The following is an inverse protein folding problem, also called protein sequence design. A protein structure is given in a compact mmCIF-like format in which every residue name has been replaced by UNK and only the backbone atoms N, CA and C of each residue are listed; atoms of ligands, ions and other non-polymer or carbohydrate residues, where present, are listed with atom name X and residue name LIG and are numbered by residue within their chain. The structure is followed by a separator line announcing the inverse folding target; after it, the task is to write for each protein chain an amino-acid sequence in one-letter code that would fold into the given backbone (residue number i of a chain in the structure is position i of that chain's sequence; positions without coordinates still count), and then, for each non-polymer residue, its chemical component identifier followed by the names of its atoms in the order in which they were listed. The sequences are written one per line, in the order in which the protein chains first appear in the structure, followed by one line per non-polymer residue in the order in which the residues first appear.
data_IF_820451579211
#
_entry.id   IF_820451579211
#
_cell.length_a   1.000
_cell.length_b   1.000
_cell.length_c   1.000
_cell.angle_alpha   90.00
_cell.angle_beta   90.00
_cell.angle_gamma   90.00
#
_symmetry.space_group_name_H-M   'P 1'
#
loop_
_entity.id
_entity.type
_entity.pdbx_description
1 polymer ?
#
# COMPACT_ATOMS: atom_id res chain seq x y z
N UNK A 1 -43.05 -14.26 29.86
CA UNK A 1 -42.16 -13.57 29.06
C UNK A 1 -40.65 -13.62 29.49
N UNK A 2 -40.21 -14.55 28.65
CA UNK A 2 -38.67 -14.66 28.76
C UNK A 2 -38.25 -13.61 28.94
N UNK A 3 -37.26 -13.23 30.35
CA UNK A 3 -36.86 -12.24 30.61
C UNK A 3 -35.15 -12.37 29.65
N UNK A 4 -35.30 -11.34 29.37
CA UNK A 4 -33.79 -10.53 28.41
C UNK A 4 -32.65 -11.17 29.00
N UNK A 5 -31.68 -11.98 28.14
CA UNK A 5 -30.70 -12.24 29.55
C UNK A 5 -29.58 -10.50 29.77
N UNK A 6 -29.44 -10.46 30.69
CA UNK A 6 -28.62 -9.16 30.60
C UNK A 6 -27.28 -9.04 29.64
N UNK A 7 -27.10 -7.55 29.58
CA UNK A 7 -26.42 -7.54 28.66
C UNK A 7 -25.03 -7.65 28.92
N UNK A 8 -24.35 -8.79 28.22
CA UNK A 8 -23.06 -9.49 28.43
C UNK A 8 -22.38 -8.19 28.15
N UNK A 9 -21.90 -7.26 29.30
CA UNK A 9 -20.75 -6.07 29.14
C UNK A 9 -19.54 -6.73 28.23
N UNK A 10 -19.19 -6.71 27.31
CA UNK A 10 -17.92 -7.24 26.21
C UNK A 10 -16.96 -6.24 27.12
N UNK A 11 -16.04 -6.90 27.01
CA UNK A 11 -14.82 -6.80 28.12
C UNK A 11 -14.62 -5.33 27.71
N UNK A 12 -13.56 -3.86 27.88
CA UNK A 12 -13.42 -3.04 27.23
C UNK A 12 -12.28 -3.30 25.91
N UNK A 13 -10.90 -4.11 26.23
CA UNK A 13 -10.20 -4.01 25.24
C UNK A 13 -10.46 -4.59 24.25
N UNK A 14 -11.66 -5.76 24.16
CA UNK A 14 -12.25 -6.62 23.11
C UNK A 14 -13.03 -5.32 22.01
N UNK A 15 -13.09 -4.36 22.74
CA UNK A 15 -14.37 -3.26 21.99
C UNK A 15 -13.36 -2.51 21.46
N UNK A 16 -12.33 -1.92 21.80
CA UNK A 16 -11.04 -1.26 21.66
C UNK A 16 -10.45 -1.68 20.35
N UNK A 17 -10.55 -3.55 20.41
CA UNK A 17 -10.27 -4.07 19.20
C UNK A 17 -10.87 -4.12 18.10
N UNK A 18 -12.33 -4.29 18.23
CA UNK A 18 -13.48 -3.90 17.47
C UNK A 18 -12.92 -2.53 16.55
N UNK A 19 -13.08 -1.42 17.72
CA UNK A 19 -12.98 0.14 17.25
C UNK A 19 -11.38 0.64 16.52
N UNK A 20 -10.22 -0.20 16.59
CA UNK A 20 -9.14 -0.46 15.69
C UNK A 20 -9.38 -0.88 14.69
N UNK A 21 -9.87 -1.99 14.49
CA UNK A 21 -10.20 -2.96 13.19
C UNK A 21 -10.76 -1.37 11.97
N UNK A 22 -11.65 -0.81 12.37
CA UNK A 22 -12.38 -0.03 11.18
C UNK A 22 -11.24 1.35 10.90
N UNK A 23 -10.53 1.57 12.43
CA UNK A 23 -9.72 2.96 11.86
C UNK A 23 -8.36 2.61 10.51
N UNK A 24 -8.06 0.92 11.44
CA UNK A 24 -6.70 0.48 10.33
C UNK A 24 -7.60 0.36 8.83
N UNK A 25 -8.65 -0.31 8.73
CA UNK A 25 -9.34 -0.61 7.39
C UNK A 25 -9.16 0.90 6.61
N UNK A 26 -9.98 1.97 7.39
CA UNK A 26 -9.89 3.10 6.57
C UNK A 26 -8.87 3.88 6.20
N UNK A 27 -7.38 3.47 6.95
CA UNK A 27 -6.15 3.82 6.86
C UNK A 27 -5.62 3.27 5.32
N UNK A 28 -5.81 1.77 5.54
CA UNK A 28 -5.54 0.75 4.80
C UNK A 28 -5.88 0.93 3.19
N UNK A 29 -7.06 1.22 3.72
CA UNK A 29 -7.94 1.38 2.11
C UNK A 29 -7.73 2.83 1.31
N UNK A 30 -7.81 3.88 2.14
CA UNK A 30 -7.18 5.24 1.24
C UNK A 30 -5.83 5.47 1.38
N UNK A 31 -5.20 4.72 2.09
CA UNK A 31 -3.74 4.45 1.68
C UNK A 31 -3.58 3.94 0.16
N UNK A 32 -4.04 2.77 0.00
CA UNK A 32 -3.86 1.93 -0.90
C UNK A 32 -4.28 2.71 -2.13
N UNK A 33 -5.72 3.43 -2.32
CA UNK A 33 -6.09 4.19 -3.47
C UNK A 33 -5.40 5.25 -3.60
N UNK A 34 -4.86 6.44 -2.82
CA UNK A 34 -3.45 7.29 -3.20
C UNK A 34 -2.51 6.64 -3.72
N UNK A 35 -1.97 5.44 -2.95
CA UNK A 35 -1.01 4.79 -4.18
C UNK A 35 -0.94 3.97 -5.15
N UNK A 36 -2.43 3.52 -5.46
CA UNK A 36 -3.18 3.11 -6.96
C UNK A 36 -3.31 3.88 -7.57
N UNK A 37 -3.88 5.09 -7.63
CA UNK A 37 -4.27 6.27 -8.18
C UNK A 37 -3.08 7.21 -8.45
N UNK A 38 -1.39 6.95 -8.15
CA UNK A 38 -0.66 7.73 -7.81
C UNK A 38 -0.33 8.31 -9.19
N UNK A 39 -0.44 8.46 -10.48
CA UNK A 39 0.09 8.92 -11.44
C UNK A 39 -1.41 9.96 -11.80
N UNK A 40 -2.06 9.60 -11.56
CA UNK A 40 -3.82 10.80 -11.92
C UNK A 40 -3.56 11.53 -10.94
N UNK A 41 -2.97 11.76 -9.61
CA UNK A 41 -2.76 12.57 -9.05
C UNK A 41 -2.28 13.92 -9.77
N UNK A 42 -1.62 13.52 -11.01
CA UNK A 42 -0.83 14.48 -11.91
C UNK A 42 -1.76 14.69 -12.83
N UNK A 43 -1.30 15.93 -13.73
CA UNK A 43 -1.78 15.58 -15.28
C UNK A 43 -1.22 14.82 -16.21
N UNK A 44 -1.83 14.83 -16.80
CA UNK A 44 -1.05 13.65 -17.92
C UNK A 44 -0.86 14.70 -19.29
N UNK A 45 -0.02 13.92 -19.85
CA UNK A 45 0.52 14.77 -21.25
C UNK A 45 -0.39 15.37 -22.36
N UNK A 46 -1.95 14.29 -22.21
CA UNK A 46 -2.91 14.20 -23.14
C UNK A 46 -3.79 15.60 -22.53
N UNK A 47 -4.13 15.35 -20.93
CA UNK A 47 -4.86 16.76 -20.23
C UNK A 47 -4.11 18.15 -20.84
N UNK A 48 -2.96 18.33 -20.79
CA UNK A 48 -2.24 19.45 -20.54
C UNK A 48 -1.89 19.92 -21.96
N UNK A 49 -1.71 18.59 -22.63
CA UNK A 49 -2.07 19.31 -24.51
C UNK A 49 -3.20 19.54 -24.74
N UNK A 50 -4.25 19.30 -24.51
CA UNK A 50 -5.78 19.55 -25.23
C UNK A 50 -5.70 20.43 -24.15
N UNK A 51 -5.73 20.69 -23.13
CA UNK A 51 -6.55 22.07 -21.99
C UNK A 51 -5.73 23.29 -22.32
N UNK A 52 -4.19 23.13 -22.40
CA UNK A 52 -3.14 24.05 -22.78
C UNK A 52 -3.51 24.77 -24.07
N UNK A 53 -4.61 24.30 -24.96
CA UNK A 53 -4.85 25.12 -26.15
C UNK A 53 -5.77 26.08 -26.25
N UNK A 54 -6.42 25.54 -24.80
CA UNK A 54 -8.29 26.76 -24.75
C UNK A 54 -7.30 27.49 -23.74
N UNK A 55 -7.70 28.73 -23.95
CA UNK A 55 -7.64 30.26 -23.20
C UNK A 55 -8.35 29.96 -21.63
N UNK A 56 -7.69 28.87 -21.18
CA UNK A 56 -8.30 28.50 -19.74
C UNK A 56 -6.91 28.84 -18.84
N UNK A 57 -7.19 29.69 -17.67
CA UNK A 57 -5.94 30.13 -16.19
C UNK A 57 -5.48 28.78 -15.90
N UNK A 58 -4.29 28.76 -15.81
CA UNK A 58 -3.14 27.62 -15.11
C UNK A 58 -4.00 27.28 -13.57
N UNK A 59 -4.33 28.48 -12.98
CA UNK A 59 -4.72 28.61 -11.58
C UNK A 59 -6.30 27.58 -11.46
N UNK A 60 -6.74 27.84 -12.96
CA UNK A 60 -8.46 27.43 -12.61
C UNK A 60 -8.32 25.98 -12.95
N UNK A 61 -7.37 25.32 -14.22
CA UNK A 61 -6.27 23.88 -14.32
C UNK A 61 -6.04 23.32 -12.90
N UNK A 62 -5.79 23.99 -11.78
CA UNK A 62 -4.98 23.55 -10.60
C UNK A 62 -6.34 23.37 -9.56
N UNK A 63 -6.82 24.18 -9.69
CA UNK A 63 -8.10 24.56 -8.87
C UNK A 63 -8.58 23.01 -8.58
N UNK A 64 -9.45 22.94 -9.77
CA UNK A 64 -10.05 21.97 -10.92
C UNK A 64 -9.66 20.47 -10.41
N UNK A 65 -8.33 20.17 -10.38
CA UNK A 65 -7.35 19.27 -10.52
C UNK A 65 -7.71 18.63 -8.89
N UNK A 66 -7.39 19.91 -7.86
CA UNK A 66 -7.60 19.89 -6.79
C UNK A 66 -8.57 19.21 -6.03
N UNK A 67 -9.87 20.16 -6.64
CA UNK A 67 -11.38 19.68 -6.14
C UNK A 67 -11.65 18.31 -6.89
N UNK A 68 -11.12 17.84 -7.96
CA UNK A 68 -11.70 16.70 -8.82
C UNK A 68 -10.89 15.47 -7.57
N UNK A 69 -9.74 15.50 -7.24
CA UNK A 69 -8.82 14.76 -6.07
C UNK A 69 -9.67 14.64 -4.76
N UNK A 70 -9.61 15.96 -4.89
CA UNK A 70 -10.55 16.20 -2.93
C UNK A 70 -11.82 15.34 -3.30
N UNK A 71 -12.48 15.35 -4.31
CA UNK A 71 -14.34 14.44 -3.73
C UNK A 71 -13.90 13.34 -4.38
N UNK A 72 -12.92 12.31 -5.28
CA UNK A 72 -13.24 11.29 -5.17
C UNK A 72 -12.30 10.89 -3.95
N UNK A 73 -11.20 11.81 -3.48
CA UNK A 73 -10.82 10.61 -1.92
C UNK A 73 -11.82 10.78 -1.17
N UNK A 74 -13.27 12.10 -0.92
CA UNK A 74 -14.14 11.81 -0.08
C UNK A 74 -15.13 10.71 -0.85
N UNK A 75 -15.49 10.57 -2.09
CA UNK A 75 -16.41 9.86 -2.44
C UNK A 75 -15.51 8.00 -2.08
N UNK A 76 -14.70 7.88 -2.09
CA UNK A 76 -13.95 6.51 -1.51
C UNK A 76 -14.19 6.40 0.06
N UNK A 77 -13.88 7.55 0.47
CA UNK A 77 -13.54 7.32 1.91
C UNK A 77 -14.81 7.12 2.34
N UNK A 78 -16.10 7.81 2.11
CA UNK A 78 -17.51 7.76 2.80
C UNK A 78 -17.94 6.09 1.82
N UNK A 79 -17.60 6.35 0.73
CA UNK A 79 -18.40 4.81 0.19
C UNK A 79 -17.44 3.61 0.85
N UNK A 80 -16.20 3.59 1.77
CA UNK A 80 -15.79 2.46 1.97
C UNK A 80 -16.23 2.63 3.56
N UNK A 81 -16.07 3.63 4.30
CA UNK A 81 -16.77 3.65 6.10
C UNK A 81 -18.32 4.00 6.07
N UNK A 82 -19.17 4.55 5.20
CA UNK A 82 -20.53 4.76 5.67
C UNK A 82 -21.39 3.50 6.18
N UNK A 83 -21.35 2.22 5.52
CA UNK A 83 -21.66 1.13 6.06
C UNK A 83 -21.31 0.93 7.49
N UNK A 84 -20.13 1.12 7.71
CA UNK A 84 -19.16 0.65 9.26
C UNK A 84 -19.87 1.74 10.15
N UNK A 85 -19.79 2.90 9.91
CA UNK A 85 -20.30 4.23 10.64
C UNK A 85 -21.82 3.80 10.96
N UNK A 86 -22.93 3.41 10.09
CA UNK A 86 -23.83 3.43 10.67
C UNK A 86 -24.29 2.26 11.06
N UNK A 87 -23.86 0.77 10.73
CA UNK A 87 -24.13 -0.45 11.28
C UNK A 87 -23.63 -0.80 12.24
N UNK A 88 -22.48 -0.24 13.00
CA UNK A 88 -21.42 -0.57 13.82
C UNK A 88 -22.07 -0.14 15.22
N UNK A 89 -22.21 1.25 15.42
CA UNK A 89 -22.74 2.07 16.60
C UNK A 89 -24.15 1.00 17.19
N UNK A 90 -24.84 1.16 15.65
CA UNK A 90 -26.07 0.47 16.01
C UNK A 90 -26.76 -0.59 16.63
N UNK A 91 -25.24 -2.01 16.23
CA UNK A 91 -25.00 -3.49 16.80
C UNK A 91 -24.25 -3.56 18.24
N UNK A 92 -23.59 -2.19 18.26
CA UNK A 92 -22.88 -2.43 19.82
C UNK A 92 -23.63 -2.15 20.95
N UNK A 93 -25.67 -1.69 21.09
CA UNK A 93 -26.06 -1.38 21.88
C UNK A 93 -25.45 -0.24 23.10
N UNK A 94 -25.06 0.35 22.95
CA UNK A 94 -24.33 1.61 24.18
C UNK A 94 -25.68 2.27 23.96
N UNK A 95 -25.46 2.89 25.41
CA UNK A 95 -26.34 3.93 26.00
C UNK A 95 -26.07 5.20 25.25
N UNK A 96 -24.98 5.90 24.53
CA UNK A 96 -25.25 7.18 23.60
C UNK A 96 -24.82 6.89 22.11
N UNK A 97 -25.41 6.51 21.61
CA UNK A 97 -25.73 5.85 20.08
C UNK A 97 -25.19 7.27 19.30
N UNK A 98 -25.40 8.46 19.68
CA UNK A 98 -24.32 9.50 18.54
C UNK A 98 -23.32 9.97 19.01
N UNK A 99 -23.07 9.71 20.41
CA UNK A 99 -21.73 10.05 20.71
C UNK A 99 -20.47 8.83 19.87
N UNK A 100 -21.16 7.27 20.13
CA UNK A 100 -20.71 6.45 19.50
C UNK A 100 -20.51 6.66 17.71
N UNK A 101 -21.58 7.20 16.97
CA UNK A 101 -21.51 7.75 15.47
C UNK A 101 -20.34 8.40 15.45
N UNK A 102 -20.68 9.96 16.50
CA UNK A 102 -19.33 10.85 15.94
C UNK A 102 -18.20 10.42 16.21
N UNK A 103 -18.10 9.68 17.37
CA UNK A 103 -16.52 9.34 17.99
C UNK A 103 -15.87 8.52 16.56
N UNK A 104 -17.06 7.62 15.78
CA UNK A 104 -16.30 6.29 15.30
C UNK A 104 -16.52 7.17 13.79
N UNK A 105 -17.28 8.01 13.26
CA UNK A 105 -17.16 8.83 12.05
C UNK A 105 -15.90 9.95 11.98
N UNK A 106 -15.91 10.72 13.08
CA UNK A 106 -14.46 11.09 13.12
C UNK A 106 -12.85 10.69 13.14
N UNK A 107 -13.21 9.72 14.06
CA UNK A 107 -11.69 8.87 14.26
C UNK A 107 -11.40 8.08 12.88
N UNK A 108 -12.60 7.09 12.52
CA UNK A 108 -12.17 6.99 10.69
C UNK A 108 -12.24 7.80 9.55
N UNK A 109 -12.54 8.92 9.66
CA UNK A 109 -12.89 10.17 9.36
C UNK A 109 -11.24 10.56 8.45
N UNK A 110 -10.40 11.18 10.16
CA UNK A 110 -9.52 11.61 10.53
C UNK A 110 -8.25 10.26 9.83
N UNK A 111 -8.48 8.97 9.83
CA UNK A 111 -7.47 7.91 9.59
C UNK A 111 -7.47 7.80 8.31
N UNK A 112 -8.38 8.07 7.40
CA UNK A 112 -8.65 8.05 6.15
C UNK A 112 -7.58 9.22 5.34
N UNK A 113 -7.91 10.34 6.31
CA UNK A 113 -7.92 11.62 6.05
C UNK A 113 -5.65 11.87 6.18
N UNK A 114 -5.44 11.42 7.19
CA UNK A 114 -3.72 11.43 7.38
C UNK A 114 -2.84 10.26 6.25
N UNK A 115 -3.97 9.51 5.89
CA UNK A 115 -3.00 7.97 5.27
C UNK A 115 -3.03 8.68 4.06
N UNK A 116 -4.21 10.17 3.22
CA UNK A 116 -4.27 9.60 2.15
C UNK A 116 -3.28 11.13 1.46
N UNK A 117 -3.51 12.48 2.98
CA UNK A 117 -2.02 13.25 3.22
C UNK A 117 -1.01 12.54 3.40
N UNK A 118 -0.90 12.05 4.26
CA UNK A 118 0.75 11.09 4.41
C UNK A 118 1.19 10.61 2.61
N UNK A 119 0.80 10.24 2.21
CA UNK A 119 1.12 9.55 0.62
C UNK A 119 1.17 10.89 0.05
N UNK A 120 0.22 11.97 0.12
CA UNK A 120 0.51 12.85 -1.28
C UNK A 120 1.44 13.64 -0.57
N UNK A 121 2.08 13.67 0.59
CA UNK A 121 3.14 14.77 1.07
C UNK A 121 4.24 14.04 0.41
N UNK A 122 4.66 12.93 1.29
CA UNK A 122 5.87 11.99 0.26
C UNK A 122 5.92 12.30 -0.96
N UNK A 123 5.02 12.52 -1.79
CA UNK A 123 5.21 12.62 -3.25
C UNK A 123 5.43 13.67 -3.43
N UNK A 124 4.78 15.08 -2.77
CA UNK A 124 5.40 16.06 -3.18
C UNK A 124 6.41 16.70 -2.72
N UNK A 125 6.88 15.71 -1.52
CA UNK A 125 8.26 16.14 -0.88
C UNK A 125 9.90 15.72 -2.02
N UNK A 126 9.00 14.20 -2.24
CA UNK A 126 9.88 13.42 -3.13
C UNK A 126 10.43 14.20 -4.54
N UNK A 127 9.29 14.74 -5.17
CA UNK A 127 9.24 15.57 -6.50
C UNK A 127 10.05 16.84 -6.26
N UNK A 128 9.93 17.42 -4.96
CA UNK A 128 10.47 18.83 -4.96
C UNK A 128 11.88 18.66 -4.71
N UNK A 129 12.31 17.17 -3.62
CA UNK A 129 13.69 17.13 -3.18
C UNK A 129 15.07 16.54 -4.35
N UNK A 130 14.25 15.54 -5.07
CA UNK A 130 15.36 14.34 -5.45
C UNK A 130 15.58 14.64 -7.03
N UNK A 131 14.76 15.33 -7.62
CA UNK A 131 14.14 15.76 -9.38
C UNK A 131 13.77 14.59 -9.90
N UNK A 132 13.21 14.51 -11.19
CA UNK A 132 12.45 13.90 -11.72
C UNK A 132 12.79 12.38 -12.38
N UNK A 133 14.45 12.18 -12.18
CA UNK A 133 14.66 11.28 -12.84
C UNK A 133 15.06 9.74 -12.08
N UNK A 134 14.86 10.47 -10.75
CA UNK A 134 14.94 9.43 -9.16
C UNK A 134 14.04 9.27 -8.97
N UNK A 135 12.93 10.37 -8.83
CA UNK A 135 11.34 9.80 -9.12
C UNK A 135 11.25 9.13 -9.74
N UNK A 136 10.81 8.90 -10.79
CA UNK A 136 10.53 8.16 -11.84
C UNK A 136 11.55 6.77 -11.37
N UNK A 137 12.19 6.64 -11.11
CA UNK A 137 13.46 5.30 -10.24
C UNK A 137 12.58 4.84 -9.09
N UNK A 138 12.47 5.59 -7.89
CA UNK A 138 11.99 5.26 -7.05
C UNK A 138 10.35 4.98 -6.80
N UNK A 139 9.52 5.78 -7.82
CA UNK A 139 8.33 5.61 -7.58
C UNK A 139 7.87 4.18 -7.61
N UNK A 140 8.32 3.74 -8.48
CA UNK A 140 7.76 1.96 -8.58
C UNK A 140 8.16 1.04 -7.23
N UNK A 141 8.87 1.39 -6.81
CA UNK A 141 9.65 0.86 -5.26
C UNK A 141 8.45 0.79 -3.95
N UNK A 142 8.81 2.78 -4.09
CA UNK A 142 7.75 3.11 -3.14
C UNK A 142 6.51 3.10 -3.16
N UNK A 143 6.06 2.53 -4.47
CA UNK A 143 4.18 2.35 -4.45
C UNK A 143 3.80 1.03 -4.27
N UNK A 144 4.94 0.04 -4.77
CA UNK A 144 4.85 -1.29 -4.54
C UNK A 144 5.57 -1.86 -2.58
N UNK A 145 6.75 -0.90 -2.09
CA UNK A 145 6.73 -1.20 -0.95
C UNK A 145 5.11 -0.38 0.28
N UNK A 146 4.78 0.23 -0.32
CA UNK A 146 3.38 0.97 0.25
C UNK A 146 2.68 0.08 0.55
N UNK A 147 1.87 -0.64 -0.93
CA UNK A 147 1.55 -1.38 -0.87
C UNK A 147 1.50 -2.86 0.16
N UNK A 148 2.94 -3.11 0.04
CA UNK A 148 2.85 -4.37 0.68
C UNK A 148 2.35 -4.19 2.29
N UNK A 149 3.43 -2.90 2.51
CA UNK A 149 3.20 -2.30 4.11
C UNK A 149 1.69 -1.92 4.43
N UNK A 150 0.51 -1.39 3.48
CA UNK A 150 -0.49 -1.72 3.77
C UNK A 150 -1.36 -2.44 4.49
N UNK A 151 -0.71 -3.76 3.21
CA UNK A 151 -1.70 -4.55 3.61
C UNK A 151 -0.98 -5.74 4.54
N UNK A 152 0.27 -5.87 4.89
CA UNK A 152 0.56 -6.51 6.14
C UNK A 152 0.07 -5.67 7.50
N UNK A 153 0.17 -3.96 7.40
CA UNK A 153 -1.12 -3.56 8.35
C UNK A 153 -2.23 -4.11 8.64
N UNK A 154 -3.24 -4.39 7.65
CA UNK A 154 -3.76 -5.30 7.50
C UNK A 154 -4.56 -6.42 8.27
N UNK A 155 -3.37 -6.99 7.59
CA UNK A 155 -3.43 -8.72 7.83
C UNK A 155 -2.98 -8.81 9.11
N UNK A 156 -2.33 -8.59 9.89
CA UNK A 156 -1.95 -8.23 11.05
C UNK A 156 -2.45 -7.44 12.12
N UNK A 157 -3.86 -7.07 11.69
CA UNK A 157 -5.11 -6.34 12.30
C UNK A 157 -5.14 -7.09 13.62
N UNK A 158 -5.61 -8.27 13.10
CA UNK A 158 -6.50 -9.25 13.94
C UNK A 158 -5.29 -9.59 15.13
N UNK A 159 -4.08 -9.72 14.97
CA UNK A 159 -3.28 -10.25 15.70
C UNK A 159 -2.79 -9.26 17.18
N UNK A 160 -2.96 -8.02 16.35
CA UNK A 160 -2.12 -6.67 16.99
C UNK A 160 -3.77 -6.46 17.68
N UNK A 161 -5.14 -6.36 17.51
CA UNK A 161 -6.36 -6.27 18.23
C UNK A 161 -6.68 -7.36 19.39
N UNK A 162 -6.07 -8.51 19.14
CA UNK A 162 -5.90 -9.66 20.08
C UNK A 162 -5.02 -9.71 21.09
N UNK A 163 -3.94 -8.65 21.21
CA UNK A 163 -3.01 -8.46 22.42
C UNK A 163 -2.96 -6.29 22.61
N UNK A 164 -3.95 -5.80 22.36
CA UNK A 164 -4.27 -4.61 22.65
C UNK A 164 -3.58 -4.11 23.86
N UNK A 165 -4.26 -5.12 24.67
CA UNK A 165 -3.88 -4.45 26.02
C UNK A 165 -2.45 -4.98 26.46
N UNK A 166 -1.97 -5.82 26.11
CA UNK A 166 -0.69 -6.16 26.29
C UNK A 166 0.37 -4.87 25.56
N UNK A 167 0.20 -4.61 24.46
CA UNK A 167 0.85 -3.59 23.77
C UNK A 167 0.52 -2.40 24.44
N UNK A 168 -0.33 -1.99 25.03
CA UNK A 168 -0.67 -0.29 25.13
C UNK A 168 -0.05 -0.35 26.73
N UNK A 169 -0.17 -1.95 27.57
CA UNK A 169 0.71 -1.30 28.81
C UNK A 169 2.20 -1.49 28.94
N UNK A 170 2.73 -2.28 27.99
CA UNK A 170 4.22 -3.00 28.10
C UNK A 170 5.03 -1.42 27.79
N UNK A 171 4.94 -0.03 27.58
CA UNK A 171 5.47 1.26 27.82
C UNK A 171 6.27 0.93 26.65
N UNK A 172 6.46 0.40 25.70
CA UNK A 172 7.29 0.23 24.78
C UNK A 172 6.90 1.42 23.69
N UNK A 173 7.96 2.40 23.59
CA UNK A 173 7.96 3.85 22.43
C UNK A 173 7.44 3.34 21.33
N UNK A 174 7.51 1.88 20.78
CA UNK A 174 7.61 1.33 19.38
C UNK A 174 6.01 1.90 19.17
N UNK A 175 5.11 1.74 20.12
CA UNK A 175 3.83 1.86 19.89
C UNK A 175 3.22 3.10 19.33
N UNK A 176 3.88 4.35 19.98
CA UNK A 176 3.66 5.43 19.66
C UNK A 176 4.08 5.88 18.46
N UNK A 177 4.66 5.41 17.60
CA UNK A 177 5.00 5.20 16.03
C UNK A 177 4.46 4.57 15.12
N UNK A 178 3.21 4.15 15.53
CA UNK A 178 2.05 2.96 14.82
C UNK A 178 0.94 4.01 14.61
N UNK A 179 0.98 4.49 13.61
CA UNK A 179 -0.38 5.70 13.22
C UNK A 179 -1.75 5.26 13.61
N UNK A 180 -1.71 3.78 13.16
CA UNK A 180 -3.68 3.45 13.65
C UNK A 180 -3.72 3.99 14.92
N UNK A 181 -3.07 3.74 16.06
CA UNK A 181 -3.03 3.70 17.05
C UNK A 181 -3.12 4.99 17.59
N UNK A 182 -2.81 6.29 17.21
CA UNK A 182 -2.98 7.37 17.47
C UNK A 182 -4.70 7.58 17.10
N UNK A 183 -5.28 7.14 16.14
CA UNK A 183 -6.51 7.72 15.43
C UNK A 183 -7.52 6.64 16.60
N UNK A 184 -6.94 5.53 17.07
CA UNK A 184 -7.75 4.82 17.93
C UNK A 184 -7.70 5.80 19.21
N UNK A 185 -6.57 6.02 19.68
CA UNK A 185 -6.85 7.26 21.09
C UNK A 185 -7.62 8.29 20.77
N UNK A 186 -8.44 8.59 19.35
CA UNK A 186 -9.07 9.86 19.06
C UNK A 186 -10.53 9.30 19.44
N UNK A 187 -10.69 7.91 18.48
CA UNK A 187 -11.52 7.10 19.05
C UNK A 187 -12.39 6.99 20.22
N UNK A 188 -11.25 6.58 21.34
CA UNK A 188 -11.46 5.81 22.76
C UNK A 188 -12.17 7.58 23.53
N UNK A 189 -11.05 8.45 23.80
CA UNK A 189 -10.96 10.03 23.64
C UNK A 189 -12.72 10.38 23.72
N UNK A 190 -13.14 10.68 22.57
CA UNK A 190 -14.12 10.96 22.31
C UNK A 190 -15.59 10.05 22.61
N UNK A 191 -15.52 8.93 22.75
CA UNK A 191 -16.19 7.39 23.59
C UNK A 191 -16.63 7.78 24.66
N UNK A 192 -15.15 7.79 25.38
CA UNK A 192 -15.41 7.31 26.79
C UNK A 192 -14.97 8.56 27.68
N UNK A 193 -14.64 9.51 27.51
CA UNK A 193 -14.22 10.81 27.59
C UNK A 193 -12.85 11.05 28.97
N UNK A 194 -13.11 11.89 30.19
CA UNK A 194 -11.95 11.84 30.88
C UNK A 194 -11.40 10.19 31.74
N UNK A 195 -12.46 9.50 31.71
CA UNK A 195 -12.39 8.61 32.26
C UNK A 195 -11.47 7.37 31.81
N UNK A 196 -10.76 7.23 30.50
CA UNK A 196 -10.35 6.88 29.94
C UNK A 196 -8.49 6.77 30.61
N UNK A 197 -7.57 5.65 30.10
CA UNK A 197 -6.70 6.05 30.26
C UNK A 197 -5.23 6.63 30.09
N UNK A 198 -4.19 7.52 30.12
CA UNK A 198 -4.03 8.48 29.96
C UNK A 198 -2.95 8.43 28.77
N UNK A 199 -2.50 6.77 28.25
CA UNK A 199 -1.95 6.85 26.79
C UNK A 199 -2.82 7.28 25.98
N UNK A 200 -4.40 7.16 25.83
CA UNK A 200 -5.06 7.28 24.44
C UNK A 200 -4.85 8.54 24.58
N UNK A 201 -4.62 9.88 25.50
CA UNK A 201 -5.37 11.15 25.39
C UNK A 201 -3.64 11.61 25.19
N UNK A 202 -2.71 10.91 25.13
CA UNK A 202 -1.32 11.20 24.89
C UNK A 202 -1.13 10.59 22.71
N UNK A 203 -1.84 9.93 22.69
CA UNK A 203 -2.35 9.18 21.36
C UNK A 203 -2.99 10.08 20.49
N UNK A 204 -3.94 10.65 21.13
CA UNK A 204 -5.40 11.40 20.35
C UNK A 204 -3.84 13.10 20.02
N UNK A 205 -3.77 13.26 21.00
CA UNK A 205 -2.79 14.46 21.02
C UNK A 205 -1.58 14.16 19.58
N UNK A 206 -1.10 13.12 19.12
CA UNK A 206 -0.15 12.95 18.78
C UNK A 206 -0.62 12.63 16.93
N UNK A 207 -1.92 11.96 17.25
CA UNK A 207 -3.22 11.80 16.07
C UNK A 207 -3.31 13.06 15.28
N UNK A 208 -3.99 14.21 16.11
CA UNK A 208 -4.69 15.64 15.87
C UNK A 208 -3.67 16.43 15.14
N UNK A 209 -2.22 16.04 15.79
CA UNK A 209 -1.01 17.00 15.21
C UNK A 209 -0.56 16.47 14.45
N UNK A 210 -0.18 15.02 13.98
CA UNK A 210 0.00 14.12 12.85
C UNK A 210 -0.65 14.63 11.30
N UNK A 211 -2.12 14.69 11.63
CA UNK A 211 -3.17 14.99 10.74
C UNK A 211 -3.04 16.49 10.29
N UNK A 212 -2.56 17.52 10.77
CA UNK A 212 -2.40 19.27 10.65
C UNK A 212 -0.66 19.09 10.00
N UNK A 213 -0.03 18.24 10.67
CA UNK A 213 0.87 18.42 10.10
C UNK A 213 1.54 17.90 8.60
N UNK A 214 0.55 16.86 8.04
CA UNK A 214 0.55 15.87 7.06
C UNK A 214 -0.01 16.73 6.29
N UNK A 215 -1.47 17.41 6.30
CA UNK A 215 -1.96 17.91 5.73
C UNK A 215 -1.23 19.95 5.27
N UNK A 216 -1.13 20.35 6.30
CA UNK A 216 -0.05 21.27 5.99
C UNK A 216 1.10 20.91 4.85
N UNK A 217 1.92 20.22 5.18
CA UNK A 217 2.80 19.44 4.24
C UNK A 217 2.16 18.96 2.69
N UNK A 218 1.41 18.70 2.77
CA UNK A 218 0.46 18.52 1.24
C UNK A 218 0.35 19.51 0.92
N UNK A 219 -1.04 20.52 1.78
CA UNK A 219 -1.11 22.22 0.93
C UNK A 219 0.32 22.56 0.48
N UNK A 220 1.38 22.74 1.34
CA UNK A 220 2.60 23.24 0.75
C UNK A 220 3.12 22.63 -0.24
N UNK A 221 3.96 21.43 -0.57
CA UNK A 221 3.93 20.46 -1.20
C UNK A 221 3.69 20.08 -2.91
N UNK A 222 2.10 20.04 -2.91
CA UNK A 222 1.55 19.50 -3.92
C UNK A 222 1.61 20.89 -4.99
N UNK A 223 1.07 22.41 -4.99
CA UNK A 223 0.94 23.16 -5.82
C UNK A 223 2.42 23.17 -6.07
N UNK A 224 3.56 22.93 -5.87
CA UNK A 224 5.11 23.18 -6.01
C UNK A 224 5.31 21.91 -6.86
N UNK A 225 4.92 21.02 -6.79
CA UNK A 225 4.76 19.22 -7.31
C UNK A 225 4.47 19.69 -8.74
N UNK A 226 2.96 20.06 -8.71
CA UNK A 226 2.17 20.18 -9.67
C UNK A 226 2.75 21.05 -11.02
N UNK A 227 3.04 22.13 -10.38
CA UNK A 227 3.73 23.63 -10.87
C UNK A 227 5.20 22.72 -11.95
N UNK A 228 5.96 22.23 -10.87
CA UNK A 228 7.08 21.68 -11.76
C UNK A 228 6.69 20.27 -12.99
N UNK A 229 5.99 19.32 -12.57
CA UNK A 229 5.43 18.33 -13.27
C UNK A 229 4.69 19.25 -14.45
N UNK A 230 4.21 20.44 -14.04
CA UNK A 230 4.04 20.32 -15.59
C UNK A 230 4.63 21.00 -16.56
N UNK A 231 5.76 21.99 -15.80
CA UNK A 231 6.86 22.11 -16.55
C UNK A 231 7.77 21.80 -17.39
N UNK A 232 7.85 20.30 -16.35
CA UNK A 232 8.50 19.12 -17.10
C UNK A 232 7.49 18.08 -18.61
N UNK A 233 6.64 17.98 -18.34
CA UNK A 233 6.01 17.67 -19.59
C UNK A 233 6.02 18.58 -20.39
N UNK A 234 6.18 19.64 -20.46
CA UNK A 234 5.91 20.49 -21.79
C UNK A 234 7.23 21.19 -22.21
N UNK A 235 8.52 21.08 -21.62
CA UNK A 235 9.36 21.20 -21.79
C UNK A 235 10.29 20.22 -22.65
N UNK A 236 9.42 18.62 -22.43
CA UNK A 236 9.83 17.45 -22.62
C UNK A 236 10.86 16.58 -21.83
N UNK A 237 10.66 15.68 -21.52
CA UNK A 237 11.68 15.05 -21.27
C UNK A 237 12.82 14.90 -22.72
N UNK A 238 13.60 16.16 -22.10
CA UNK A 238 14.95 16.21 -22.99
C UNK A 238 15.49 15.04 -23.50
N UNK A 239 15.50 14.20 -24.26
CA UNK A 239 16.28 13.38 -25.14
C UNK A 239 17.69 12.36 -23.93
N UNK A 240 17.09 12.46 -22.90
CA UNK A 240 18.01 11.68 -22.00
C UNK A 240 18.04 10.56 -22.21
N UNK A 241 17.19 9.47 -22.43
CA UNK A 241 17.33 8.01 -22.43
C UNK A 241 18.02 7.15 -23.73
N UNK A 242 18.78 7.94 -24.55
CA UNK A 242 19.63 7.24 -25.96
C UNK A 242 21.09 6.81 -25.71
N UNK A 243 21.72 7.90 -24.52
CA UNK A 243 23.19 8.29 -24.16
C UNK A 243 24.15 7.04 -23.78
N UNK A 244 23.97 6.77 -22.67
CA UNK A 244 24.23 6.02 -21.66
C UNK A 244 24.26 4.55 -21.17
N UNK A 245 23.49 3.21 -21.67
CA UNK A 245 23.26 2.42 -21.16
C UNK A 245 24.90 1.34 -21.97
N UNK A 246 26.07 1.72 -21.04
CA UNK A 246 27.17 1.27 -21.17
C UNK A 246 26.58 -0.69 -21.06
N UNK A 247 27.47 -1.29 -22.00
CA UNK A 247 27.40 -2.87 -21.57
C UNK A 247 27.13 -3.33 -19.99
N UNK A 248 25.42 -3.85 -20.28
CA UNK A 248 25.04 -4.19 -18.72
C UNK A 248 25.76 -5.20 -18.61
N UNK A 249 26.61 -5.68 -17.73
CA UNK A 249 27.33 -7.15 -17.90
C UNK A 249 26.41 -8.50 -17.29
N UNK A 250 25.47 -8.14 -16.68
CA UNK A 250 24.15 -8.79 -16.17
C UNK A 250 23.53 -9.28 -17.50
N UNK A 251 23.34 -8.75 -18.50
CA UNK A 251 22.13 -8.36 -19.91
C UNK A 251 23.35 -9.37 -20.86
N UNK A 252 24.95 -9.41 -21.10
CA UNK A 252 25.58 -9.98 -21.57
C UNK A 252 25.47 -11.22 -21.45
N UNK A 253 25.96 -11.75 -19.71
CA UNK A 253 25.66 -13.07 -19.14
C UNK A 253 24.55 -13.93 -19.58
N UNK A 254 23.16 -12.94 -19.58
CA UNK A 254 22.25 -13.40 -19.54
C UNK A 254 21.41 -13.91 -21.09
N UNK A 255 22.44 -12.98 -21.81
CA UNK A 255 22.58 -13.85 -23.61
C UNK A 255 23.78 -14.78 -23.76
N UNK A 256 24.57 -14.72 -22.71
CA UNK A 256 25.73 -16.36 -23.24
C UNK A 256 25.10 -17.32 -22.81
N UNK A 257 24.44 -17.33 -21.30
CA UNK A 257 24.22 -18.56 -20.65
C UNK A 257 22.72 -18.98 -21.07
N UNK A 258 21.83 -18.05 -21.05
CA UNK A 258 20.64 -18.64 -20.70
C UNK A 258 19.33 -18.30 -21.98
N UNK A 259 19.49 -16.73 -22.43
CA UNK A 259 18.95 -16.91 -23.74
C UNK A 259 19.59 -17.03 -24.95
N UNK A 260 19.62 -17.93 -25.50
CA UNK A 260 20.96 -18.20 -26.33
C UNK A 260 20.01 -17.74 -27.79
N UNK A 261 18.78 -18.29 -28.14
CA UNK A 261 17.85 -17.71 -29.33
C UNK A 261 17.15 -16.33 -29.42
N UNK A 262 17.28 -15.68 -30.20
CA UNK A 262 17.06 -14.35 -30.87
C UNK A 262 15.32 -14.33 -30.34
N UNK A 263 14.97 -15.43 -30.66
CA UNK A 263 12.66 -15.11 -30.42
C UNK A 263 12.64 -15.25 -28.98
N UNK A 264 13.73 -16.09 -28.03
CA UNK A 264 13.33 -16.22 -26.53
C UNK A 264 14.03 -15.07 -25.64
N UNK A 265 14.94 -14.02 -26.36
CA UNK A 265 15.76 -13.03 -25.76
C UNK A 265 14.27 -11.64 -26.33
N UNK A 266 13.61 -11.77 -27.06
CA UNK A 266 12.66 -10.86 -27.34
C UNK A 266 11.83 -10.48 -26.37
N UNK A 267 11.15 -11.93 -26.04
CA UNK A 267 9.64 -12.06 -25.63
C UNK A 267 10.30 -12.24 -23.91
N UNK A 268 11.59 -12.36 -23.42
CA UNK A 268 12.14 -12.06 -21.91
C UNK A 268 12.35 -10.65 -21.84
N UNK A 269 12.41 -9.77 -23.16
CA UNK A 269 12.90 -8.56 -22.42
C UNK A 269 11.43 -7.85 -22.82
N UNK A 270 10.70 -8.25 -23.62
CA UNK A 270 9.15 -7.35 -24.02
C UNK A 270 8.81 -7.88 -22.35
N UNK A 271 8.62 -9.18 -21.62
CA UNK A 271 8.12 -9.12 -20.52
C UNK A 271 8.17 -8.48 -19.85
N UNK A 272 10.14 -8.44 -19.67
CA UNK A 272 10.69 -7.40 -18.68
C UNK A 272 10.18 -6.43 -18.35
N UNK A 273 10.63 -5.04 -19.59
CA UNK A 273 10.29 -4.24 -20.58
C UNK A 273 8.82 -3.53 -19.67
N UNK A 274 7.68 -5.01 -19.82
CA UNK A 274 5.98 -4.56 -19.97
C UNK A 274 6.37 -4.25 -18.67
N UNK A 275 6.54 -5.41 -17.55
CA UNK A 275 5.91 -5.36 -15.98
C UNK A 275 6.66 -4.04 -15.28
N UNK A 276 7.85 -3.78 -16.08
CA UNK A 276 8.72 -2.48 -14.83
C UNK A 276 8.25 -1.48 -15.58
N UNK A 277 7.73 -1.39 -16.68
CA UNK A 277 7.01 -0.07 -17.03
C UNK A 277 5.72 0.16 -16.69
N UNK A 278 5.08 -0.94 -16.81
CA UNK A 278 3.38 -0.87 -16.56
C UNK A 278 2.60 -0.57 -15.20
N UNK A 279 2.72 0.47 -14.47
CA UNK A 279 2.65 0.85 -13.26
C UNK A 279 1.22 0.10 -12.99
N UNK A 280 0.59 -0.52 -13.44
CA UNK A 280 -0.69 -1.24 -12.92
C UNK A 280 -0.09 -2.46 -13.08
N UNK A 281 0.63 -3.42 -13.79
CA UNK A 281 1.15 -4.61 -13.89
C UNK A 281 2.46 -4.56 -12.45
N UNK A 282 3.04 -3.65 -11.94
CA UNK A 282 4.11 -3.63 -10.73
C UNK A 282 3.16 -3.44 -9.74
N UNK A 283 1.63 -2.80 -9.85
CA UNK A 283 0.96 -2.89 -8.20
C UNK A 283 0.13 -3.61 -7.87
N UNK A 284 0.55 -4.54 -9.68
CA UNK A 284 -1.02 -5.96 -8.68
C UNK A 284 0.25 -6.73 -8.47
N UNK A 285 1.65 -6.80 -8.95
CA UNK A 285 2.89 -7.75 -8.84
C UNK A 285 2.80 -7.22 -6.93
N UNK A 286 3.23 -5.87 -6.34
CA UNK A 286 3.06 -5.38 -5.48
C UNK A 286 1.80 -6.16 -4.11
N UNK A 287 0.57 -6.13 -4.85
CA UNK A 287 -0.31 -6.90 -4.01
C UNK A 287 -0.15 -8.06 -3.44
N UNK A 288 0.31 -9.22 -4.62
CA UNK A 288 0.11 -10.37 -4.67
C UNK A 288 1.42 -10.88 -3.61
N UNK A 289 2.74 -10.24 -3.64
CA UNK A 289 4.14 -9.89 -2.77
C UNK A 289 3.85 -9.06 -1.22
N UNK A 290 2.74 -7.89 -1.88
CA UNK A 290 2.48 -8.40 -0.21
C UNK A 290 1.46 -8.97 0.60
N UNK A 291 0.39 -9.50 0.09
CA UNK A 291 -0.10 -10.14 0.78
C UNK A 291 0.70 -11.93 0.79
N UNK A 292 1.45 -12.00 0.36
CA UNK A 292 2.44 -13.33 0.37
C UNK A 292 3.27 -12.73 1.80
N UNK A 293 3.79 -11.99 1.75
CA UNK A 293 5.33 -11.26 3.45
C UNK A 293 3.97 -11.05 4.09
N UNK A 294 2.75 -10.41 4.25
CA UNK A 294 1.68 -10.29 5.39
C UNK A 294 1.18 -11.30 5.76
N UNK A 295 0.94 -12.61 5.32
CA UNK A 295 0.20 -13.24 5.70
C UNK A 295 1.65 -14.56 6.21
N UNK A 296 3.07 -14.75 5.53
CA UNK A 296 3.45 -15.13 5.99
C UNK A 296 4.50 -14.91 7.69
N UNK A 297 4.03 -13.75 7.43
CA UNK A 297 4.74 -12.50 9.10
C UNK A 297 3.37 -12.87 10.02
N UNK A 298 2.15 -12.86 9.35
CA UNK A 298 1.13 -13.44 10.60
C UNK A 298 0.80 -14.57 11.18
N UNK A 299 1.67 -15.42 10.44
CA UNK A 299 1.90 -17.04 10.62
C UNK A 299 3.00 -17.21 11.54
N UNK A 300 3.84 -16.42 11.01
CA UNK A 300 5.85 -16.46 11.83
C UNK A 300 6.05 -15.30 12.87
N UNK A 301 4.76 -14.78 13.50
CA UNK A 301 4.84 -13.78 13.89
C UNK A 301 3.68 -13.74 15.28
N UNK A 302 3.86 -14.40 16.54
CA UNK A 302 3.43 -14.52 17.90
C UNK A 302 3.57 -13.53 19.17
N UNK A 303 2.76 -12.92 19.32
CA UNK A 303 2.88 -11.69 20.87
C UNK A 303 2.96 -12.93 21.94
N UNK A 304 4.30 -13.04 22.55
CA UNK A 304 3.69 -13.62 24.11
C UNK A 304 3.94 -12.73 24.68
N UNK A 305 2.55 -13.00 25.92
CA UNK A 305 2.09 -11.81 26.41
C UNK A 305 2.59 -12.71 27.87
N UNK A 306 3.97 -12.05 28.10
CA UNK A 306 4.69 -12.08 29.56
C UNK A 306 4.19 -11.13 30.48
N UNK A 307 3.34 -10.93 31.90
CA UNK A 307 3.34 -10.39 33.22
C UNK A 307 4.24 -9.47 32.68
N UNK A 308 4.07 -8.04 32.19
CA UNK A 308 4.73 -6.94 32.16
C UNK A 308 5.44 -6.86 31.14
N UNK A 309 6.00 -7.52 30.06
CA UNK A 309 6.57 -7.51 28.47
C UNK A 309 6.24 -8.30 27.45
N UNK A 310 5.72 -7.91 26.50
CA UNK A 310 5.18 -8.10 25.57
C UNK A 310 6.54 -8.47 24.11
N UNK A 311 6.93 -9.68 24.15
CA UNK A 311 8.26 -10.32 23.54
C UNK A 311 7.52 -10.76 22.30
N UNK A 312 7.70 -9.99 21.02
CA UNK A 312 7.51 -10.92 19.80
C UNK A 312 8.37 -12.02 19.20
N UNK A 313 7.99 -13.01 19.54
CA UNK A 313 8.22 -14.70 19.24
C UNK A 313 8.27 -15.18 18.10
N UNK A 314 8.74 -15.85 17.59
CA UNK A 314 8.92 -16.61 15.86
C UNK A 314 8.42 -17.59 16.22
N UNK A 315 7.08 -18.13 15.66
CA UNK A 315 6.68 -19.43 15.66
C UNK A 315 7.80 -20.55 14.61
N UNK A 316 8.41 -21.46 15.30
CA UNK A 316 9.14 -22.16 14.55
C UNK A 316 8.07 -22.93 13.05
N UNK A 317 6.82 -23.44 13.35
CA UNK A 317 5.84 -23.65 12.36
C UNK A 317 5.42 -22.57 11.48
N UNK A 318 5.23 -21.29 11.91
CA UNK A 318 5.13 -20.24 11.27
C UNK A 318 6.33 -20.07 10.19
N UNK A 319 7.46 -20.19 10.27
CA UNK A 319 8.63 -20.60 9.58
C UNK A 319 8.91 -21.02 8.25
N UNK A 320 8.05 -22.79 8.29
CA UNK A 320 8.17 -23.62 7.33
C UNK A 320 6.64 -23.12 6.67
N UNK A 321 5.66 -22.59 7.23
CA UNK A 321 4.42 -22.31 6.47
C UNK A 321 4.91 -21.34 5.47
N UNK A 322 5.91 -20.33 5.65
CA UNK A 322 6.22 -19.33 5.03
C UNK A 322 6.65 -19.69 3.40
N UNK A 323 7.19 -20.60 3.57
CA UNK A 323 7.95 -20.98 2.08
C UNK A 323 6.57 -21.34 0.83
N UNK A 324 5.95 -22.07 1.80
CA UNK A 324 4.77 -22.73 0.50
C UNK A 324 4.08 -21.60 -0.05
N UNK A 325 3.66 -20.11 1.38
CA UNK A 325 2.88 -18.89 0.76
C UNK A 325 3.53 -18.06 -0.04
N UNK A 326 4.71 -17.86 -0.08
CA UNK A 326 5.61 -17.05 -0.52
C UNK A 326 5.52 -17.84 -2.39
N UNK A 327 5.93 -18.88 -2.31
CA UNK A 327 6.05 -19.58 -3.38
C UNK A 327 4.37 -19.53 -4.24
N UNK A 328 3.63 -19.77 -3.59
CA UNK A 328 2.11 -19.68 -3.78
C UNK A 328 1.64 -18.45 -4.69
N UNK A 329 1.85 -17.55 -4.08
CA UNK A 329 1.51 -16.00 -3.97
C UNK A 329 2.31 -15.31 -5.32
N UNK A 330 3.62 -15.85 -5.22
CA UNK A 330 4.90 -15.20 -6.61
C UNK A 330 3.96 -16.08 -7.63
N UNK A 331 3.40 -17.24 -7.76
CA UNK A 331 3.04 -17.95 -8.79
C UNK A 331 1.50 -17.08 -9.42
N UNK A 332 1.20 -17.27 -8.30
CA UNK A 332 -0.26 -16.67 -8.81
C UNK A 332 -0.42 -14.98 -8.85
N UNK A 333 0.98 -14.43 -8.72
CA UNK A 333 0.48 -12.86 -8.76
C UNK A 333 1.56 -12.63 -10.57
N UNK A 334 2.54 -13.57 -10.59
CA UNK A 334 3.10 -13.98 -11.76
C UNK A 334 2.64 -13.90 -13.22
N UNK A 335 1.24 -15.35 -12.85
CA UNK A 335 0.05 -15.84 -13.47
C UNK A 335 -0.81 -14.26 -13.45
N UNK A 336 -1.16 -13.91 -12.98
CA UNK A 336 -2.21 -12.83 -13.14
C UNK A 336 -2.09 -11.92 -13.87
N UNK A 337 -0.47 -10.87 -13.44
CA UNK A 337 0.13 -10.11 -14.36
C UNK A 337 0.33 -10.25 -16.01
N UNK A 338 0.64 -11.68 -16.51
CA UNK A 338 0.77 -12.20 -17.76
C UNK A 338 -0.56 -12.24 -18.56
N UNK A 339 -1.61 -13.02 -17.62
CA UNK A 339 -3.00 -12.92 -17.91
C UNK A 339 -3.58 -12.00 -18.66
N UNK A 340 -3.01 -10.59 -17.85
CA UNK A 340 -3.94 -9.44 -17.70
C UNK A 340 -3.30 -8.53 -19.10
N UNK A 341 -3.36 -8.21 -20.30
CA UNK A 341 -3.16 -7.29 -21.51
C UNK A 341 -3.06 -5.99 -21.19
N UNK A 342 -1.87 -5.35 -21.34
CA UNK A 342 -1.37 -4.47 -21.78
C UNK A 342 -1.81 -3.34 -22.19
N UNK A 343 -1.88 -3.32 -23.69
CA UNK A 343 -2.99 -2.96 -24.57
C UNK A 343 -3.45 -4.20 -25.62
N UNK A 344 -5.10 -3.42 -25.42
CA UNK A 344 -6.15 -4.29 -26.43
C UNK A 344 -5.85 -3.75 -28.08
N UNK A 345 -5.81 -2.27 -28.12
CA UNK A 345 -5.73 -2.06 -29.22
C UNK A 345 -4.40 -2.23 -29.40
N UNK A 346 -3.00 -2.34 -29.30
CA UNK A 346 -1.88 -3.00 -29.82
C UNK A 346 -1.92 -4.55 -30.16
N UNK A 347 -2.10 -5.02 -29.62
CA UNK A 347 -2.23 -6.31 -30.24
C UNK A 347 -2.61 -6.78 -31.62
N UNK A 348 -3.12 -6.38 -32.53
CA UNK A 348 -3.03 -6.30 -34.10
C UNK A 348 -1.98 -6.60 -34.21
N UNK A 349 -0.86 -5.59 -34.30
CA UNK A 349 0.52 -5.92 -34.49
C UNK A 349 0.98 -7.04 -34.12
N UNK A 350 0.76 -7.97 -33.36
CA UNK A 350 1.36 -9.13 -33.09
C UNK A 350 1.02 -9.98 -33.83
N UNK A 351 -0.45 -10.27 -34.12
CA UNK A 351 -1.59 -11.41 -34.93
C UNK A 351 -0.83 -10.89 -36.38
N UNK A 352 -0.37 -9.87 -36.33
CA UNK A 352 -0.17 -9.86 -38.20
C UNK A 352 1.40 -10.03 -38.28
N UNK A 353 2.10 -9.55 -37.38
CA UNK A 353 3.67 -9.79 -37.49
C UNK A 353 3.72 -11.34 -37.23
N UNK A 354 3.40 -11.93 -36.15
CA UNK A 354 3.50 -13.06 -35.99
C UNK A 354 2.57 -14.37 -36.10
N UNK A 355 1.33 -14.00 -36.27
CA UNK A 355 0.47 -14.67 -36.15
C UNK A 355 0.19 -15.45 -34.20
N UNK A 356 0.06 -17.10 -35.26
CA UNK A 356 0.04 -17.65 -33.73
C UNK A 356 1.51 -17.83 -33.38
N UNK A 357 1.25 -17.64 -31.59
CA UNK A 357 2.44 -17.92 -30.70
C UNK A 357 3.32 -19.25 -31.01
N UNK A 358 4.53 -19.37 -32.03
CA UNK A 358 5.51 -20.59 -31.93
C UNK A 358 6.29 -21.00 -30.41
N UNK A 359 6.42 -21.87 -30.34
CA UNK A 359 6.99 -22.71 -28.98
C UNK A 359 8.03 -21.96 -28.18
N UNK A 360 8.97 -21.44 -29.54
CA UNK A 360 10.20 -21.07 -29.20
C UNK A 360 9.95 -19.47 -28.23
N UNK A 361 8.75 -18.72 -28.80
CA UNK A 361 8.22 -17.30 -27.71
C UNK A 361 7.45 -17.74 -26.33
N UNK A 362 6.57 -19.17 -26.27
CA UNK A 362 6.61 -19.18 -25.18
C UNK A 362 7.62 -20.06 -24.33
N UNK A 363 8.63 -20.53 -24.61
CA UNK A 363 9.82 -20.92 -24.11
C UNK A 363 10.56 -19.65 -23.25
N UNK A 364 10.78 -18.44 -23.85
CA UNK A 364 11.31 -17.24 -23.94
C UNK A 364 10.29 -16.78 -22.05
N UNK A 365 8.72 -17.23 -22.07
CA UNK A 365 7.81 -16.43 -21.30
C UNK A 365 8.79 -17.33 -19.62
N UNK A 366 8.25 -18.69 -20.10
CA UNK A 366 8.55 -19.63 -19.38
C UNK A 366 10.09 -19.89 -18.45
N UNK A 367 11.21 -19.38 -19.19
CA UNK A 367 12.33 -19.09 -18.62
C UNK A 367 11.98 -17.75 -17.67
N UNK A 368 11.31 -16.84 -17.86
CA UNK A 368 11.22 -15.52 -17.27
C UNK A 368 10.91 -15.89 -16.02
N UNK A 369 9.58 -16.71 -16.09
CA UNK A 369 8.49 -17.18 -14.72
C UNK A 369 9.68 -18.01 -14.06
N UNK A 370 10.34 -19.23 -14.63
CA UNK A 370 11.23 -19.77 -13.53
C UNK A 370 12.23 -19.25 -12.86
N UNK A 371 12.65 -18.63 -13.43
CA UNK A 371 13.74 -17.62 -12.99
C UNK A 371 13.44 -16.76 -11.77
N UNK A 372 12.27 -15.80 -12.06
CA UNK A 372 11.80 -14.93 -11.18
C UNK A 372 11.49 -15.64 -9.80
N UNK A 373 10.29 -16.95 -10.05
CA UNK A 373 10.22 -17.61 -9.31
C UNK A 373 10.96 -18.37 -8.08
N UNK A 374 12.29 -18.84 -9.16
CA UNK A 374 13.50 -19.60 -8.60
C UNK A 374 14.49 -18.04 -7.46
N UNK A 375 14.49 -17.19 -7.74
CA UNK A 375 15.02 -15.98 -7.29
C UNK A 375 14.36 -15.19 -6.20
N UNK A 376 13.15 -15.59 -6.02
CA UNK A 376 12.22 -14.82 -5.13
C UNK A 376 12.37 -16.37 -3.74
N UNK A 377 12.16 -17.37 -4.78
CA UNK A 377 12.21 -18.20 -3.63
C UNK A 377 13.51 -18.62 -3.07
N UNK A 378 14.32 -18.79 -3.52
CA UNK A 378 15.99 -19.05 -2.90
C UNK A 378 16.39 -17.75 -2.29
N UNK A 379 15.61 -16.17 -2.14
CA UNK A 379 16.55 -15.09 -1.31
C UNK A 379 15.30 -15.44 -0.43
N UNK A 380 14.30 -15.56 -0.51
CA UNK A 380 13.36 -16.28 0.47
C UNK A 380 13.58 -17.24 1.54
N UNK A 381 14.52 -18.23 0.83
CA UNK A 381 14.83 -18.95 1.89
C UNK A 381 16.32 -19.13 2.65
N UNK A 382 16.65 -18.29 1.95
CA UNK A 382 17.68 -17.76 2.45
C UNK A 382 17.29 -16.97 3.81
N UNK A 383 16.89 -15.71 3.52
CA UNK A 383 16.60 -14.85 4.63
C UNK A 383 15.77 -15.64 5.94
N UNK A 384 14.99 -16.27 5.40
CA UNK A 384 14.27 -17.50 6.42
C UNK A 384 15.39 -18.44 7.40
N UNK A 385 16.35 -18.69 6.59
CA UNK A 385 17.37 -19.39 7.17
C UNK A 385 18.65 -18.74 8.51
N UNK A 386 18.77 -17.31 7.58
CA UNK A 386 19.41 -16.44 8.64
C UNK A 386 18.14 -16.31 9.94
N UNK A 387 17.03 -15.65 9.60
CA UNK A 387 16.01 -16.14 10.96
C UNK A 387 16.11 -16.96 11.37
N UNK A 388 16.24 -18.32 11.15
CA UNK A 388 16.10 -19.61 12.26
C UNK A 388 17.05 -19.54 13.16
N UNK A 389 16.82 -19.64 14.66
CA UNK A 389 17.93 -19.63 15.52
C UNK A 389 18.81 -21.15 15.48
N UNK A 390 19.82 -21.39 15.68
CA UNK A 390 20.58 -22.24 15.52
C UNK A 390 20.03 -23.27 16.56
N UNK A 391 19.88 -24.53 15.75
CA UNK A 391 19.24 -25.69 16.11
C UNK A 391 20.09 -25.76 17.94
N UNK A 392 19.63 -26.13 18.94
CA UNK A 392 19.78 -26.40 19.91
C UNK A 392 19.62 -27.94 20.31
#
# INVERSE_FOLDING_TARGET
MPSRPPPLHRPFWSQAGDHSFYVVYSFVVMGAVTVYEWDLLFPDILDIFVLSVLPIPSRTLFFARVLALAIFLLLVQLGTSILGTLFFPLAAEQHNFFRHLFSHFVAVTMSGIFAATTFLSIQGILLNAIGEGFFRRITPLLQGLSIMVLLAILLLCPTVAGSLEALLTSGSPAIRYFPPFWFLGIYECLLNGPSNPAIFHALARTGCSAVLLSSACTLLTYPLAYRRRVRQLIEGSAATSAKGQGPNPIRRLLHATILRHPSQRAAFHFISQTILRSQRQRISLAIFGGLSVALALAQMVTLQVEPGHAHTTLQPDGIRSAIPIMAFFTVAGLRSVLAAPVDRRGSWLFRVLIGRPRSAHLAGAYLWISLATFLIGSSTALLLHSLSPPAR
#
